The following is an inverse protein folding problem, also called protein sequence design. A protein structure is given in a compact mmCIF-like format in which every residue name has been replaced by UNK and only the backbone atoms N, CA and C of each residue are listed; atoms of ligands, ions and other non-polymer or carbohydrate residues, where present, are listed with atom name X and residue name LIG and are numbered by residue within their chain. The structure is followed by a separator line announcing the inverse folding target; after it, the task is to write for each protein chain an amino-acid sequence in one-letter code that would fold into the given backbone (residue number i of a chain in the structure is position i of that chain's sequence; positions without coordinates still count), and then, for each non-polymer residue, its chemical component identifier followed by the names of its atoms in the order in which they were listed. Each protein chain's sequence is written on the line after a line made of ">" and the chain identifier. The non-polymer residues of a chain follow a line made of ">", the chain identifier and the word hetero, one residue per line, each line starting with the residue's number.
data_IF_553927324559
#
_entry.id   IF_553927324559
#
_cell.length_a   1.000
_cell.length_b   1.000
_cell.length_c   1.000
_cell.angle_alpha   90.00
_cell.angle_beta   90.00
_cell.angle_gamma   90.00
#
_symmetry.space_group_name_H-M   'P 1'
#
loop_
_entity.id
_entity.type
_entity.pdbx_description
1 polymer ?
#
# COMPACT_ATOMS: atom_id res chain seq x y z
N UNK A 1 -29.79 8.15 -24.74
CA UNK A 1 -29.05 8.66 -23.56
C UNK A 1 -28.62 10.43 -22.97
N UNK A 2 -28.68 10.56 -22.39
CA UNK A 2 -28.24 11.64 -21.82
C UNK A 2 -27.11 11.79 -20.99
N UNK A 3 -25.95 11.66 -21.15
CA UNK A 3 -24.48 11.81 -20.61
C UNK A 3 -24.95 13.57 -20.13
N UNK A 4 -24.73 13.89 -18.62
CA UNK A 4 -24.81 15.14 -18.08
C UNK A 4 -24.11 16.42 -19.00
N UNK A 5 -24.80 17.52 -19.42
CA UNK A 5 -23.91 18.45 -19.67
C UNK A 5 -23.34 18.89 -18.94
N UNK A 6 -22.81 18.48 -17.63
CA UNK A 6 -21.60 18.71 -16.87
C UNK A 6 -20.38 17.98 -17.52
N UNK A 7 -20.62 16.61 -17.99
CA UNK A 7 -19.35 16.17 -18.95
C UNK A 7 -18.79 16.69 -19.93
N UNK A 8 -19.53 17.57 -20.73
CA UNK A 8 -19.53 18.05 -22.15
C UNK A 8 -18.94 19.37 -21.51
N UNK A 9 -19.52 19.79 -20.58
CA UNK A 9 -18.61 21.45 -19.84
C UNK A 9 -17.59 21.06 -19.46
N UNK A 10 -17.63 19.53 -18.43
CA UNK A 10 -15.66 19.70 -18.29
C UNK A 10 -14.91 19.01 -19.42
N UNK A 11 -15.05 18.75 -20.53
CA UNK A 11 -14.80 18.41 -21.33
C UNK A 11 -13.92 19.88 -22.06
N UNK A 12 -14.83 20.75 -22.82
CA UNK A 12 -14.91 22.34 -22.91
C UNK A 12 -13.81 23.12 -22.18
N UNK A 13 -13.97 22.86 -20.61
CA UNK A 13 -13.25 23.63 -20.07
C UNK A 13 -11.79 22.98 -20.11
N UNK A 14 -11.70 21.63 -20.09
CA UNK A 14 -10.53 20.76 -19.60
C UNK A 14 -9.35 20.91 -21.55
N UNK A 15 -10.08 21.62 -22.27
CA UNK A 15 -9.94 21.81 -23.80
C UNK A 15 -8.90 23.06 -23.39
N UNK A 16 -9.94 24.26 -23.42
CA UNK A 16 -9.59 25.68 -23.27
C UNK A 16 -8.27 25.41 -22.24
N UNK A 17 -8.34 24.80 -20.98
CA UNK A 17 -7.29 25.13 -20.01
C UNK A 17 -6.00 24.61 -20.57
N UNK A 18 -5.86 23.44 -21.08
CA UNK A 18 -4.81 22.68 -22.20
C UNK A 18 -4.21 23.61 -22.86
N UNK A 19 -4.92 24.24 -23.79
CA UNK A 19 -4.59 25.29 -24.65
C UNK A 19 -4.26 26.87 -24.12
N UNK A 20 -4.52 27.27 -22.98
CA UNK A 20 -4.38 28.47 -21.94
C UNK A 20 -3.04 27.80 -20.99
N UNK A 21 -2.89 26.74 -20.51
CA UNK A 21 -1.96 26.20 -20.14
C UNK A 21 -0.41 25.98 -20.94
N UNK A 22 -0.50 25.63 -22.21
CA UNK A 22 0.54 25.78 -23.33
C UNK A 22 1.25 26.83 -23.32
N UNK A 23 -0.18 28.20 -23.65
CA UNK A 23 0.18 29.30 -23.99
C UNK A 23 1.52 30.28 -22.99
N UNK A 24 1.03 29.49 -21.69
CA UNK A 24 1.51 30.49 -20.42
C UNK A 24 3.10 29.67 -20.52
N UNK A 25 3.38 28.49 -21.01
CA UNK A 25 4.73 27.58 -21.21
C UNK A 25 5.00 28.25 -22.36
N UNK A 26 4.81 28.64 -23.26
CA UNK A 26 4.74 29.20 -24.35
C UNK A 26 6.04 30.73 -24.23
N UNK A 27 5.05 31.17 -23.49
CA UNK A 27 5.65 32.93 -22.96
C UNK A 27 6.97 32.33 -21.54
N UNK A 28 7.46 30.93 -20.67
CA UNK A 28 7.65 31.24 -20.68
C UNK A 28 9.73 31.33 -20.88
N UNK A 29 9.66 30.85 -22.54
CA UNK A 29 10.18 31.22 -23.15
C UNK A 29 10.79 32.52 -23.97
N UNK A 30 10.13 32.94 -24.04
CA UNK A 30 9.64 34.63 -24.46
C UNK A 30 10.08 35.10 -23.90
N UNK A 31 10.00 35.27 -22.28
CA UNK A 31 10.78 36.34 -21.59
C UNK A 31 11.56 35.74 -21.19
N UNK A 32 12.91 37.22 -20.52
CA UNK A 32 14.22 36.85 -20.42
C UNK A 32 14.62 36.96 -18.99
N UNK A 33 13.37 37.47 -18.05
CA UNK A 33 14.01 37.55 -16.65
C UNK A 33 13.41 35.95 -15.85
N UNK A 34 14.05 35.82 -15.33
CA UNK A 34 13.72 34.59 -14.58
C UNK A 34 12.72 34.19 -13.33
N UNK A 35 12.57 35.70 -12.80
CA UNK A 35 11.03 36.17 -11.95
C UNK A 35 9.76 36.16 -12.41
N UNK A 36 9.79 36.58 -14.18
CA UNK A 36 8.31 36.55 -15.14
C UNK A 36 8.02 35.22 -15.53
N UNK A 37 9.13 34.64 -15.63
CA UNK A 37 9.18 32.76 -16.19
C UNK A 37 8.35 32.27 -14.95
N UNK A 38 8.99 32.81 -13.50
CA UNK A 38 8.60 31.81 -12.32
C UNK A 38 6.98 31.96 -11.88
N UNK A 39 6.66 33.49 -12.63
CA UNK A 39 5.24 33.68 -12.64
C UNK A 39 4.43 32.89 -13.98
N UNK A 40 4.97 32.75 -15.08
CA UNK A 40 4.23 32.09 -15.68
C UNK A 40 3.95 30.88 -15.88
N UNK A 41 5.26 30.13 -15.10
CA UNK A 41 4.84 28.57 -14.57
C UNK A 41 3.67 28.50 -13.49
N UNK A 42 4.00 29.58 -12.29
CA UNK A 42 3.13 29.36 -11.46
C UNK A 42 1.33 28.94 -11.85
N UNK A 43 1.25 30.53 -12.93
CA UNK A 43 -0.09 30.50 -13.80
C UNK A 43 -0.49 28.64 -14.64
N UNK A 44 0.52 28.54 -15.14
CA UNK A 44 0.86 27.27 -16.03
C UNK A 44 0.26 25.92 -14.67
N UNK A 45 0.85 26.19 -13.79
CA UNK A 45 0.50 24.90 -13.15
C UNK A 45 -0.79 25.45 -12.10
N UNK A 46 -1.18 26.11 -11.91
CA UNK A 46 -2.70 26.49 -11.63
C UNK A 46 -4.00 25.75 -12.49
N UNK A 47 -3.39 26.53 -13.77
CA UNK A 47 -4.04 26.06 -14.83
C UNK A 47 -4.26 24.53 -15.05
N UNK A 48 -3.35 23.80 -14.84
CA UNK A 48 -3.16 22.16 -14.95
C UNK A 48 -3.88 21.64 -13.66
N UNK A 49 -3.42 21.82 -12.69
CA UNK A 49 -4.10 21.51 -11.67
C UNK A 49 -5.85 21.43 -11.43
N UNK A 50 -6.24 22.67 -12.74
CA UNK A 50 -7.75 22.89 -12.75
C UNK A 50 -7.98 22.10 -14.40
N UNK A 51 -6.98 21.53 -14.86
CA UNK A 51 -7.10 20.23 -15.85
C UNK A 51 -7.25 18.79 -15.18
N UNK A 52 -6.77 18.77 -14.31
CA UNK A 52 -6.32 17.48 -13.21
C UNK A 52 -8.14 17.14 -12.81
N UNK A 53 -8.41 18.54 -12.09
CA UNK A 53 -9.89 18.58 -11.67
C UNK A 53 -10.91 18.52 -12.52
N UNK A 54 -11.01 18.65 -13.50
CA UNK A 54 -11.75 18.51 -14.81
C UNK A 54 -11.81 16.57 -15.36
N UNK A 55 -10.52 16.53 -15.44
CA UNK A 55 -9.68 14.73 -15.65
C UNK A 55 -10.88 14.25 -14.46
N UNK A 56 -10.89 14.70 -13.16
CA UNK A 56 -11.48 13.54 -12.13
C UNK A 56 -12.91 13.57 -11.99
N UNK A 57 -13.48 15.12 -12.26
CA UNK A 57 -14.93 14.87 -12.83
C UNK A 57 -15.89 13.78 -13.96
N UNK A 58 -14.44 13.72 -15.22
CA UNK A 58 -14.95 13.14 -16.12
C UNK A 58 -15.39 11.63 -15.87
N UNK A 59 -14.24 11.56 -15.69
CA UNK A 59 -13.44 9.71 -15.03
C UNK A 59 -15.14 9.39 -13.57
N UNK A 60 -15.20 10.30 -12.87
CA UNK A 60 -16.02 10.25 -11.92
C UNK A 60 -17.76 9.92 -12.85
N UNK A 61 -18.03 10.57 -13.47
CA UNK A 61 -18.89 10.67 -14.94
C UNK A 61 -19.37 9.30 -15.41
N UNK A 62 -18.02 8.81 -15.93
CA UNK A 62 -17.30 7.79 -17.01
C UNK A 62 -17.58 6.97 -15.85
N UNK A 63 -17.67 6.56 -14.99
CA UNK A 63 -17.84 5.58 -13.54
C UNK A 63 -19.21 5.27 -13.58
N UNK A 64 -20.04 5.96 -13.20
CA UNK A 64 -21.37 6.09 -13.22
C UNK A 64 -22.19 5.46 -14.58
N UNK A 65 -21.75 5.62 -15.65
CA UNK A 65 -22.70 5.19 -17.11
C UNK A 65 -22.51 3.78 -17.36
N UNK A 66 -23.42 3.24 -17.49
CA UNK A 66 -23.76 2.06 -18.41
C UNK A 66 -22.47 1.34 -19.34
N UNK A 67 -22.32 -0.18 -18.77
CA UNK A 67 -21.29 -0.66 -19.63
C UNK A 67 -21.48 -0.49 -21.01
N UNK A 68 -22.22 -0.65 -21.35
CA UNK A 68 -22.44 -0.26 -23.12
C UNK A 68 -22.24 1.33 -23.77
N UNK A 69 -22.46 2.20 -22.68
CA UNK A 69 -21.79 3.64 -23.16
C UNK A 69 -20.40 3.65 -22.47
N UNK A 70 -19.94 3.19 -21.95
CA UNK A 70 -18.74 3.54 -21.46
C UNK A 70 -17.49 3.77 -22.49
N UNK A 71 -17.76 2.58 -23.61
CA UNK A 71 -17.05 2.85 -24.91
C UNK A 71 -16.51 3.50 -25.31
N UNK A 72 -17.93 4.24 -25.68
CA UNK A 72 -18.04 5.73 -26.54
C UNK A 72 -16.79 6.76 -25.75
N UNK A 73 -16.30 6.91 -24.63
CA UNK A 73 -16.04 7.80 -24.10
C UNK A 73 -14.74 7.80 -23.32
N UNK A 74 -14.28 6.26 -23.58
CA UNK A 74 -12.71 5.74 -23.26
C UNK A 74 -12.15 6.11 -24.03
N UNK A 75 -11.68 5.89 -25.17
CA UNK A 75 -11.36 6.93 -25.95
C UNK A 75 -10.66 8.36 -25.73
N UNK A 76 -11.66 9.25 -25.28
CA UNK A 76 -11.70 10.36 -25.09
C UNK A 76 -10.82 11.04 -23.76
N UNK A 77 -11.71 10.01 -22.87
CA UNK A 77 -10.98 10.46 -21.46
C UNK A 77 -9.28 10.15 -21.73
N UNK A 78 -9.09 9.16 -21.88
CA UNK A 78 -7.24 8.70 -22.70
C UNK A 78 -6.54 9.28 -23.11
N UNK A 79 -6.76 9.95 -24.20
CA UNK A 79 -6.57 10.93 -25.35
C UNK A 79 -6.32 12.29 -23.94
N UNK A 80 -7.57 12.53 -23.32
CA UNK A 80 -7.26 14.02 -22.97
C UNK A 80 -5.91 13.63 -21.56
N UNK A 81 -5.95 12.24 -20.66
CA UNK A 81 -5.15 12.33 -19.87
C UNK A 81 -3.85 12.31 -20.06
N UNK A 82 -3.48 12.02 -21.66
CA UNK A 82 -2.41 11.51 -22.39
C UNK A 82 -1.96 13.44 -22.64
N UNK A 83 -2.94 14.13 -23.30
CA UNK A 83 -2.30 15.47 -23.44
C UNK A 83 -1.92 16.42 -22.10
N UNK A 84 -2.52 15.85 -21.00
CA UNK A 84 -2.40 16.76 -19.42
C UNK A 84 -0.37 15.67 -19.33
N UNK A 85 -0.55 14.71 -19.69
CA UNK A 85 0.55 14.07 -19.13
C UNK A 85 1.49 14.56 -20.23
N UNK A 86 1.75 14.99 -21.13
CA UNK A 86 2.56 15.43 -21.96
C UNK A 86 2.82 16.79 -21.40
N UNK A 87 1.98 17.59 -21.70
CA UNK A 87 1.81 19.20 -20.59
C UNK A 87 2.94 18.90 -19.38
N UNK A 88 2.61 17.85 -18.24
CA UNK A 88 2.85 17.59 -17.27
C UNK A 88 5.09 17.47 -17.49
N UNK A 89 5.05 16.98 -18.63
CA UNK A 89 6.57 16.75 -18.97
C UNK A 89 7.36 17.58 -19.67
N UNK A 90 6.48 18.52 -20.44
CA UNK A 90 7.04 20.18 -20.68
C UNK A 90 7.02 20.98 -19.82
N UNK A 91 5.94 21.32 -18.93
CA UNK A 91 6.11 21.99 -17.71
C UNK A 91 7.25 21.93 -16.62
N UNK A 92 7.59 20.12 -16.67
CA UNK A 92 8.56 19.85 -15.50
C UNK A 92 10.20 19.95 -16.49
N UNK A 93 10.14 20.52 -17.74
CA UNK A 93 11.64 21.05 -18.31
C UNK A 93 11.52 21.86 -17.95
N UNK A 94 10.73 23.13 -18.44
CA UNK A 94 10.62 24.16 -17.69
C UNK A 94 10.82 24.74 -16.58
N UNK A 95 10.29 23.68 -15.79
CA UNK A 95 10.52 24.36 -14.40
C UNK A 95 12.10 23.70 -13.51
N UNK A 96 12.50 22.65 -14.23
CA UNK A 96 13.95 22.62 -14.66
C UNK A 96 14.60 23.53 -14.99
N UNK A 97 14.49 24.02 -16.13
CA UNK A 97 15.56 25.44 -17.02
C UNK A 97 15.24 26.66 -15.71
N UNK A 98 14.04 27.22 -15.21
CA UNK A 98 13.40 28.29 -14.32
C UNK A 98 14.32 28.27 -12.97
N UNK A 99 14.71 27.29 -12.49
CA UNK A 99 15.33 26.78 -11.38
C UNK A 99 16.65 27.24 -11.94
N UNK A 100 17.34 26.38 -12.64
CA UNK A 100 18.63 26.92 -13.12
C UNK A 100 18.78 28.19 -13.06
N UNK A 101 18.52 29.18 -13.85
CA UNK A 101 18.62 30.44 -13.96
C UNK A 101 18.15 30.75 -12.82
N UNK A 102 17.80 31.01 -11.80
CA UNK A 102 17.25 31.16 -10.62
C UNK A 102 18.13 31.22 -9.75
N UNK A 103 18.83 29.78 -9.76
CA UNK A 103 20.11 29.79 -8.67
C UNK A 103 20.99 30.08 -9.23
N UNK A 104 21.34 30.35 -10.74
CA UNK A 104 22.69 31.11 -10.88
C UNK A 104 22.37 32.78 -10.76
N UNK A 105 21.10 33.17 -10.77
CA UNK A 105 20.83 34.55 -9.79
C UNK A 105 20.98 35.08 -8.49
N UNK A 106 21.36 34.08 -7.51
CA UNK A 106 22.03 33.93 -6.46
C UNK A 106 20.51 34.07 -5.40
N UNK A 107 19.17 34.09 -5.86
CA UNK A 107 18.22 33.35 -4.99
C UNK A 107 18.12 32.75 -3.85
N UNK A 108 19.20 32.40 -2.42
CA UNK A 108 19.85 31.70 -1.73
C UNK A 108 18.67 31.60 -0.94
N UNK A 109 17.64 32.08 -1.23
CA UNK A 109 16.48 32.25 0.14
C UNK A 109 15.42 30.79 -0.03
N UNK A 110 15.46 30.21 -1.39
CA UNK A 110 14.62 29.10 -1.85
C UNK A 110 15.33 27.86 -1.95
N UNK A 111 16.83 28.22 -1.15
CA UNK A 111 17.88 26.59 -1.21
C UNK A 111 17.43 27.05 0.81
N UNK A 112 17.50 27.72 1.22
CA UNK A 112 17.07 27.98 2.64
C UNK A 112 15.75 26.61 3.43
N UNK A 113 14.89 27.64 2.52
CA UNK A 113 13.77 26.93 2.32
C UNK A 113 13.52 25.36 2.07
N UNK A 114 14.33 25.31 0.93
CA UNK A 114 14.57 23.54 0.22
C UNK A 114 15.21 22.84 1.31
N UNK A 115 16.27 23.65 1.11
CA UNK A 115 16.89 22.44 2.81
C UNK A 115 16.20 22.55 4.29
N UNK A 116 15.50 23.39 4.65
CA UNK A 116 15.04 23.35 5.47
C UNK A 116 13.74 22.01 5.26
N UNK A 117 13.08 22.44 4.51
CA UNK A 117 11.64 21.02 4.37
C UNK A 117 12.35 19.58 4.10
N UNK A 118 13.38 19.95 3.39
CA UNK A 118 14.62 18.63 2.95
C UNK A 118 14.93 17.63 4.12
N UNK A 119 15.62 19.15 5.26
CA UNK A 119 16.14 18.50 6.70
C UNK A 119 14.85 17.69 6.92
N UNK A 120 13.50 18.51 7.63
CA UNK A 120 12.46 18.00 7.97
C UNK A 120 11.95 17.05 7.75
N UNK A 121 11.60 16.67 6.45
CA UNK A 121 11.32 15.13 5.73
C UNK A 121 12.56 13.84 6.16
N UNK A 122 13.99 14.22 5.96
CA UNK A 122 15.02 13.42 6.47
C UNK A 122 14.80 13.14 8.33
N UNK A 123 14.41 14.34 9.16
CA UNK A 123 14.49 13.65 10.39
C UNK A 123 13.17 12.92 11.02
N UNK A 124 11.65 13.27 10.30
CA UNK A 124 10.55 12.40 10.21
C UNK A 124 10.76 11.22 9.73
N UNK A 125 11.90 11.00 8.75
CA UNK A 125 12.16 9.95 8.58
C UNK A 125 12.50 9.14 9.60
N UNK A 126 13.63 9.67 10.23
CA UNK A 126 14.49 9.12 11.62
C UNK A 126 13.75 8.55 12.26
N UNK A 127 12.45 9.32 12.86
CA UNK A 127 11.84 9.15 13.57
C UNK A 127 11.08 7.82 13.98
N UNK A 128 10.90 7.84 12.50
CA UNK A 128 10.09 6.56 11.81
C UNK A 128 10.66 5.39 12.12
N UNK A 129 11.81 5.07 11.47
CA UNK A 129 13.02 4.54 11.60
C UNK A 129 13.21 3.95 12.95
N UNK A 130 13.46 5.16 13.82
CA UNK A 130 13.57 4.45 15.63
C UNK A 130 12.39 3.96 16.01
N UNK A 131 11.06 4.54 15.80
CA UNK A 131 9.68 3.87 16.10
C UNK A 131 9.91 2.39 15.08
N UNK A 132 10.23 2.44 14.09
CA UNK A 132 10.12 0.91 13.89
C UNK A 132 11.38 0.06 14.17
N UNK A 133 12.22 0.47 14.80
CA UNK A 133 13.56 -0.34 15.38
C UNK A 133 12.97 -0.62 16.99
N UNK A 134 12.22 -0.19 17.61
CA UNK A 134 11.50 -0.09 19.08
C UNK A 134 10.39 -1.29 18.74
N UNK A 135 9.54 -0.98 17.53
CA UNK A 135 8.35 -2.11 17.27
C UNK A 135 9.08 -3.67 16.81
N UNK A 136 10.15 -3.69 16.45
CA UNK A 136 11.18 -4.57 15.79
C UNK A 136 11.40 -5.67 17.10
N UNK A 137 12.08 -4.42 18.36
CA UNK A 137 12.70 -5.37 19.63
C UNK A 137 11.21 -5.81 20.14
N UNK A 138 10.46 -5.24 19.80
CA UNK A 138 8.96 -5.93 20.92
C UNK A 138 8.52 -7.08 20.37
N UNK A 139 8.55 -7.23 18.70
CA UNK A 139 8.44 -8.87 18.01
C UNK A 139 9.38 -9.74 18.05
N UNK A 140 10.84 -9.34 18.21
CA UNK A 140 11.58 -10.44 17.99
C UNK A 140 11.51 -10.94 19.86
N UNK A 141 10.97 -10.00 20.62
CA UNK A 141 10.68 -10.46 22.60
C UNK A 141 9.64 -11.36 22.46
N UNK A 142 8.64 -10.87 21.57
CA UNK A 142 7.15 -11.55 21.90
C UNK A 142 7.59 -12.96 21.23
N UNK A 143 8.59 -12.99 20.03
CA UNK A 143 9.05 -14.35 19.49
C UNK A 143 9.81 -15.58 20.23
N UNK A 144 10.47 -15.03 21.41
CA UNK A 144 11.16 -15.28 22.58
C UNK A 144 9.98 -15.99 23.39
N UNK A 145 9.33 -15.25 23.58
CA UNK A 145 8.31 -16.07 24.78
C UNK A 145 7.42 -16.78 24.24
N UNK A 146 6.71 -16.86 22.47
CA UNK A 146 6.10 -17.54 22.08
C UNK A 146 6.69 -18.99 22.11
N UNK A 147 7.79 -18.86 21.81
CA UNK A 147 8.78 -19.93 21.66
C UNK A 147 8.93 -20.92 22.68
N UNK A 148 9.05 -19.96 24.37
CA UNK A 148 9.42 -20.44 25.64
C UNK A 148 7.84 -21.29 26.05
N UNK A 149 6.64 -20.54 25.37
CA UNK A 149 5.32 -21.07 25.91
C UNK A 149 5.13 -22.17 25.00
N UNK A 150 5.19 -22.44 23.76
CA UNK A 150 5.11 -23.50 22.51
C UNK A 150 6.51 -24.98 23.30
N UNK A 151 7.09 -24.44 23.98
CA UNK A 151 8.68 -26.02 24.68
C UNK A 151 7.95 -26.19 25.70
N UNK A 152 6.84 -25.43 26.43
CA UNK A 152 6.33 -26.09 27.94
C UNK A 152 4.78 -26.63 27.33
N UNK A 153 4.18 -26.16 26.12
CA UNK A 153 3.10 -26.97 25.85
C UNK A 153 3.71 -28.17 25.19
N UNK A 154 4.54 -28.23 24.58
CA UNK A 154 5.11 -29.86 24.23
C UNK A 154 5.29 -30.60 25.34
N UNK A 155 6.28 -30.31 26.22
CA UNK A 155 6.45 -31.04 27.43
C UNK A 155 4.81 -31.62 28.06
N UNK A 156 4.15 -30.58 28.42
CA UNK A 156 2.65 -30.45 29.01
C UNK A 156 1.92 -31.42 28.40
N UNK A 157 2.30 -31.81 26.62
CA UNK A 157 1.55 -32.30 26.20
C UNK A 157 1.63 -34.00 25.85
N UNK A 158 3.60 -33.98 26.61
CA UNK A 158 4.06 -35.61 26.18
C UNK A 158 4.12 -36.09 27.87
N UNK A 159 3.47 -35.19 29.18
CA UNK A 159 3.40 -35.49 30.03
C UNK A 159 1.91 -36.07 29.82
N UNK A 160 0.67 -35.06 29.66
CA UNK A 160 -0.34 -36.08 29.53
C UNK A 160 -0.59 -37.36 28.45
N UNK A 161 -0.29 -37.06 27.36
CA UNK A 161 0.33 -38.80 27.07
C UNK A 161 1.02 -39.79 27.51
N UNK A 162 1.70 -39.41 28.18
CA UNK A 162 2.49 -40.26 28.68
C UNK A 162 1.20 -40.95 30.36
N UNK A 163 0.23 -39.89 31.12
CA UNK A 163 -1.01 -40.01 32.22
C UNK A 163 -1.38 -41.06 31.67
N UNK A 164 -2.08 -41.02 29.80
CA UNK A 164 -3.13 -41.21 29.18
C UNK A 164 -2.47 -43.11 28.93
N UNK A 165 -1.42 -43.40 28.21
CA UNK A 165 -0.60 -44.76 27.34
C UNK A 165 -0.47 -45.84 28.67
N UNK A 166 0.41 -45.09 30.04
CA UNK A 166 0.56 -45.80 30.93
C UNK A 166 -0.71 -46.70 31.68
N UNK A 167 -1.70 -46.07 31.94
CA UNK A 167 -3.23 -46.95 32.45
C UNK A 167 -3.50 -48.09 30.76
N UNK A 168 -3.69 -47.45 29.69
CA UNK A 168 -4.29 -48.10 28.78
C UNK A 168 -3.01 -49.66 28.54
N UNK A 169 -1.93 -49.11 28.21
CA UNK A 169 -0.68 -50.73 28.64
C UNK A 169 -0.91 -51.38 29.74
N UNK A 170 -0.97 -50.64 31.00
CA UNK A 170 -1.36 -51.58 32.43
C UNK A 170 -2.80 -52.28 32.47
N UNK A 171 -3.43 -51.58 32.14
CA UNK A 171 -4.99 -52.06 31.60
C UNK A 171 -4.74 -53.53 30.60
N UNK A 172 -4.37 -53.14 29.28
CA UNK A 172 -3.72 -54.02 28.73
C UNK A 172 -3.13 -55.66 29.06
N UNK A 173 -2.16 -55.51 30.21
CA UNK A 173 -1.55 -56.17 30.86
C UNK A 173 -2.50 -57.06 31.93
N UNK A 174 -3.38 -56.25 32.37
CA UNK A 174 -4.23 -56.92 33.73
C UNK A 174 -5.03 -57.96 33.12
N UNK A 175 -6.08 -57.34 31.50
CA UNK A 175 -6.29 -58.44 30.56
C UNK A 175 -5.90 -59.38 30.08
N UNK A 176 -4.44 -59.47 29.48
CA UNK A 176 -3.95 -60.72 29.52
C UNK A 176 -3.73 -61.92 30.89
N UNK A 177 -3.33 -61.01 31.74
CA UNK A 177 -3.51 -61.69 33.00
C UNK A 177 -4.39 -61.95 33.53
N UNK A 178 -5.83 -61.63 33.11
CA UNK A 178 -7.01 -62.44 33.80
C UNK A 178 -7.32 -63.56 32.68
N UNK A 179 -7.81 -63.47 31.62
CA UNK A 179 -7.53 -64.60 30.77
C UNK A 179 -6.27 -65.41 31.04
N UNK A 180 -5.15 -65.46 31.62
CA UNK A 180 -4.31 -66.62 31.68
C UNK A 180 -5.20 -67.13 32.89
N UNK A 181 -5.46 -66.89 34.37
CA UNK A 181 -6.14 -67.28 35.50
C UNK A 181 -7.27 -66.94 34.72
N UNK A 182 -7.91 -67.17 34.03
CA UNK A 182 -9.41 -67.63 34.00
C UNK A 182 -9.34 -69.11 32.91
N UNK A 183 -8.45 -69.56 31.90
CA UNK A 183 -7.56 -70.71 31.21
C UNK A 183 -7.38 -71.70 32.69
N UNK A 184 -6.47 -71.27 33.62
CA UNK A 184 -6.10 -71.77 34.86
C UNK A 184 -7.36 -72.37 35.59
N UNK A 185 -8.11 -71.66 36.08
CA UNK A 185 -9.59 -71.67 36.53
C UNK A 185 -10.16 -73.14 35.48
N UNK A 186 -10.29 -72.62 34.43
CA UNK A 186 -11.00 -73.74 33.71
C UNK A 186 -10.42 -75.20 33.78
N UNK A 187 -9.29 -75.25 33.40
CA UNK A 187 -8.42 -76.18 34.07
C UNK A 187 -8.11 -77.02 35.21
N UNK A 188 -8.29 -76.34 36.05
CA UNK A 188 -8.42 -76.62 37.69
C UNK A 188 -9.62 -77.63 37.61
N UNK A 189 -11.03 -76.69 37.18
CA UNK A 189 -12.57 -76.88 37.48
C UNK A 189 -12.78 -78.32 36.58
N UNK A 190 -11.90 -78.29 35.45
CA UNK A 190 -12.38 -79.65 34.51
C UNK A 190 -11.80 -81.12 35.62
N UNK A 191 -10.50 -81.13 36.15
CA UNK A 191 -9.17 -81.86 37.02
C UNK A 191 -10.29 -82.01 38.22
N UNK A 192 -11.05 -81.09 38.67
CA UNK A 192 -12.03 -81.40 39.88
C UNK A 192 -13.00 -82.47 39.78
N UNK A 193 -13.94 -81.67 38.70
CA UNK A 193 -15.08 -83.23 38.25
C UNK A 193 -15.19 -83.97 36.98
N UNK A 194 -13.78 -84.24 37.08
CA UNK A 194 -13.13 -86.19 36.37
C UNK A 194 -12.71 -86.91 37.15
#
# INVERSE_FOLDING_TARGET
>A
VKMSSEFEAARNQFEGNIEEAKDALSEVNSVADPREKKQFLSQAKRIMDDCRKNIATMDYMWGRLDPSDKATYKSELAEMKHALETLGKDFSRHESAVRRDLDDDGDLSEIDKLTGNTREKLLGGVNKLNSQDSQLKNVVKDGYEAQAMLREGAKNLRIQRDHIENPMRNNAKAQNELAKADRTIRMIRVREFC
#
